data_IF_699257299037
#
_entry.id   IF_699257299037
#
_cell.length_a   1.000
_cell.length_b   1.000
_cell.length_c   1.000
_cell.angle_alpha   90.00
_cell.angle_beta   90.00
_cell.angle_gamma   90.00
#
_symmetry.space_group_name_H-M   'P 1'
#
loop_
_entity.id
_entity.type
_entity.pdbx_description
1 polymer ?
#
# COMPACT_ATOMS: atom_id res chain seq x y z
N UNK A 1 -33.30 7.40 -7.26
CA UNK A 1 -32.53 6.09 -7.56
C UNK A 1 -30.99 6.62 -8.36
N UNK A 2 -31.70 6.66 -9.75
CA UNK A 2 -29.70 6.94 -10.62
C UNK A 2 -29.27 8.30 -10.38
N UNK A 3 -29.82 9.31 -9.37
CA UNK A 3 -29.24 10.36 -9.64
C UNK A 3 -28.12 10.10 -8.09
N UNK A 4 -28.93 9.33 -7.15
CA UNK A 4 -28.03 8.90 -5.81
C UNK A 4 -26.98 7.76 -6.32
N UNK A 5 -27.26 6.62 -7.16
CA UNK A 5 -26.08 6.11 -7.49
C UNK A 5 -25.20 6.97 -8.03
N UNK A 6 -25.64 7.59 -8.99
CA UNK A 6 -24.37 8.77 -9.15
C UNK A 6 -23.63 9.46 -8.68
N UNK A 7 -24.07 9.90 -7.55
CA UNK A 7 -23.63 10.88 -6.24
C UNK A 7 -22.76 9.92 -5.65
N UNK A 8 -23.20 8.46 -5.32
CA UNK A 8 -22.76 7.60 -4.44
C UNK A 8 -21.30 6.84 -5.43
N UNK A 9 -21.58 6.82 -6.73
CA UNK A 9 -20.42 6.61 -7.86
C UNK A 9 -19.51 7.58 -7.35
N UNK A 10 -19.46 8.74 -7.72
CA UNK A 10 -18.92 10.17 -7.36
C UNK A 10 -17.91 9.87 -5.86
N UNK A 11 -18.70 9.59 -5.14
CA UNK A 11 -17.86 9.76 -4.11
C UNK A 11 -16.79 8.39 -3.70
N UNK A 12 -17.20 7.20 -4.24
CA UNK A 12 -16.80 6.46 -4.77
C UNK A 12 -15.37 5.80 -5.41
N UNK A 13 -15.63 6.73 -6.50
CA UNK A 13 -14.50 6.80 -7.19
C UNK A 13 -13.04 7.57 -6.87
N UNK A 14 -13.41 8.66 -5.71
CA UNK A 14 -12.64 9.29 -5.18
C UNK A 14 -11.71 8.14 -4.16
N UNK A 15 -12.31 7.41 -3.83
CA UNK A 15 -11.51 6.53 -3.38
C UNK A 15 -11.24 4.81 -3.65
N UNK A 16 -12.10 4.41 -4.45
CA UNK A 16 -12.00 2.87 -4.62
C UNK A 16 -11.77 2.81 -6.04
N UNK A 17 -11.00 1.75 -6.68
CA UNK A 17 -11.18 1.07 -7.75
C UNK A 17 -12.21 1.16 -8.80
N UNK A 18 -11.73 0.83 -10.04
CA UNK A 18 -13.88 1.27 -10.65
C UNK A 18 -14.12 -0.22 -10.75
N UNK A 19 -13.27 -1.51 -10.03
CA UNK A 19 -13.86 -2.64 -10.35
C UNK A 19 -15.09 -2.69 -8.68
N UNK A 20 -14.40 -2.38 -8.27
CA UNK A 20 -14.73 -2.23 -6.19
C UNK A 20 -16.04 -0.95 -6.16
N UNK A 21 -16.13 -0.32 -6.48
CA UNK A 21 -16.67 0.79 -7.23
C UNK A 21 -18.20 -0.08 -7.37
N UNK A 22 -17.87 -0.19 -8.66
CA UNK A 22 -19.04 -1.26 -9.44
C UNK A 22 -19.80 -2.35 -8.20
N UNK A 23 -18.85 -3.21 -7.64
CA UNK A 23 -19.28 -4.16 -6.47
C UNK A 23 -19.89 -3.50 -5.37
N UNK A 24 -19.73 -1.87 -4.77
CA UNK A 24 -20.38 -1.37 -3.73
C UNK A 24 -21.83 -1.08 -4.49
N UNK A 25 -21.66 -0.35 -5.45
CA UNK A 25 -23.05 0.25 -6.44
C UNK A 25 -23.86 -1.23 -6.61
N UNK A 26 -23.31 -2.21 -7.16
CA UNK A 26 -24.41 -3.26 -7.40
C UNK A 26 -24.73 -3.48 -5.75
N UNK A 27 -24.40 -3.42 -4.52
CA UNK A 27 -24.35 -4.32 -3.33
C UNK A 27 -25.80 -3.45 -3.17
N UNK A 28 -25.47 -1.87 -3.39
CA UNK A 28 -26.19 -0.73 -2.65
C UNK A 28 -27.73 -1.15 -3.44
N UNK A 29 -27.41 -1.09 -4.95
CA UNK A 29 -28.36 -1.23 -5.83
C UNK A 29 -29.67 -2.52 -5.38
N UNK A 30 -29.28 -3.33 -5.13
CA UNK A 30 -29.91 -4.78 -4.61
C UNK A 30 -30.99 -4.31 -3.41
N UNK A 31 -29.88 -4.11 -2.45
CA UNK A 31 -30.44 -3.66 -1.42
C UNK A 31 -31.55 -2.36 -1.07
N UNK A 32 -31.49 -1.53 -2.18
CA UNK A 32 -32.58 -0.43 -2.08
C UNK A 32 -33.93 -1.31 -2.94
N UNK A 33 -33.34 -2.25 -4.11
CA UNK A 33 -34.32 -2.97 -4.57
C UNK A 33 -35.39 -3.42 -3.47
N UNK A 34 -35.00 -4.34 -3.24
CA UNK A 34 -35.23 -5.27 -1.86
C UNK A 34 -36.31 -4.56 -0.93
N UNK A 35 -35.69 -3.31 -0.47
CA UNK A 35 -36.70 -2.33 -0.07
C UNK A 35 -37.69 -1.74 -0.53
N UNK A 36 -37.32 -1.16 -1.52
CA UNK A 36 -38.56 -1.22 -2.89
C UNK A 36 -39.72 -2.15 -3.04
N UNK A 37 -39.00 -3.65 -3.28
CA UNK A 37 -40.14 -4.63 -3.03
C UNK A 37 -41.27 -4.99 -2.03
N UNK A 38 -40.16 -4.29 -0.44
CA UNK A 38 -40.90 -4.37 0.44
C UNK A 38 -42.32 -3.26 0.69
N UNK A 39 -42.45 -2.48 -0.56
CA UNK A 39 -43.42 -1.21 -0.33
C UNK A 39 -43.07 -0.13 0.32
N UNK A 40 -41.90 -0.01 0.97
CA UNK A 40 -41.12 1.42 1.20
C UNK A 40 -40.98 2.21 0.15
N UNK A 41 -41.19 3.70 0.75
CA UNK A 41 -41.28 4.71 -0.01
C UNK A 41 -39.82 5.06 -0.69
N UNK A 42 -39.31 5.11 -1.75
CA UNK A 42 -37.91 5.51 -2.21
C UNK A 42 -37.13 6.34 -1.89
N UNK A 43 -37.76 7.92 -1.47
CA UNK A 43 -37.32 8.90 -0.79
C UNK A 43 -37.05 8.71 0.81
N UNK A 44 -37.48 7.74 1.21
CA UNK A 44 -37.61 7.58 2.63
C UNK A 44 -36.41 6.48 2.58
N UNK A 45 -36.39 5.63 1.41
CA UNK A 45 -34.85 4.52 1.85
C UNK A 45 -33.59 5.73 1.47
N UNK A 46 -33.61 6.73 0.35
CA UNK A 46 -32.51 7.47 0.11
C UNK A 46 -32.08 8.15 1.37
N UNK A 47 -33.25 8.42 2.20
CA UNK A 47 -33.09 9.75 3.35
C UNK A 47 -31.87 9.18 4.18
N UNK A 48 -32.28 7.82 4.46
CA UNK A 48 -31.79 7.03 5.28
C UNK A 48 -30.10 7.19 4.97
N UNK A 49 -29.63 7.52 3.78
CA UNK A 49 -28.12 7.25 3.21
C UNK A 49 -27.29 8.40 2.84
N UNK A 50 -26.40 8.22 3.28
CA UNK A 50 -25.15 9.48 3.36
C UNK A 50 -24.35 8.57 2.27
N UNK A 51 -23.81 8.93 1.25
CA UNK A 51 -23.32 9.02 0.44
C UNK A 51 -22.12 8.93 0.73
N UNK A 52 -21.37 9.88 1.25
CA UNK A 52 -20.36 10.22 1.96
C UNK A 52 -19.83 9.37 3.09
N UNK A 53 -21.03 8.87 4.31
CA UNK A 53 -20.84 8.04 4.90
C UNK A 53 -20.53 6.71 4.43
N UNK A 54 -21.40 6.03 3.34
CA UNK A 54 -20.80 4.90 3.36
C UNK A 54 -19.75 4.89 2.39
N UNK A 55 -19.18 5.79 2.10
CA UNK A 55 -17.87 5.96 1.22
C UNK A 55 -16.79 5.96 2.07
N UNK A 56 -17.27 6.52 3.19
CA UNK A 56 -16.06 6.22 4.66
C UNK A 56 -15.76 4.70 5.39
N UNK A 57 -17.13 4.23 5.30
CA UNK A 57 -17.42 2.74 6.29
C UNK A 57 -17.04 1.97 5.39
N UNK A 58 -17.44 1.55 3.81
CA UNK A 58 -16.68 0.65 2.80
C UNK A 58 -15.18 1.30 2.62
N UNK A 59 -14.95 1.74 3.37
CA UNK A 59 -12.69 2.32 3.02
C UNK A 59 -12.35 0.84 3.98
N UNK A 60 -12.60 0.87 5.47
CA UNK A 60 -12.51 -0.73 6.12
C UNK A 60 -12.44 -2.05 5.27
N UNK A 61 -13.72 -2.42 5.05
CA UNK A 61 -13.94 -3.08 4.62
C UNK A 61 -13.29 -3.74 2.75
N UNK A 62 -13.36 -2.77 1.96
CA UNK A 62 -12.69 -2.73 0.53
C UNK A 62 -11.40 -2.88 0.84
N UNK A 63 -10.69 -2.04 1.45
CA UNK A 63 -8.44 -2.29 1.92
C UNK A 63 -8.72 -3.43 2.28
N UNK A 64 -9.35 -4.07 3.43
CA UNK A 64 -8.78 -5.14 3.67
C UNK A 64 -9.43 -6.54 2.73
N UNK A 65 -9.88 -6.88 2.01
CA UNK A 65 -10.52 -7.32 0.72
C UNK A 65 -9.91 -7.16 -0.58
N UNK A 66 -9.11 -6.01 -0.39
CA UNK A 66 -8.26 -5.51 -1.54
C UNK A 66 -7.14 -6.85 -1.79
N UNK A 67 -6.72 -7.69 -2.58
CA UNK A 67 -5.83 -8.26 -3.12
C UNK A 67 -4.32 -7.20 -3.31
N UNK A 68 -3.70 -6.94 -1.89
CA UNK A 68 -2.67 -5.85 -2.22
C UNK A 68 -1.42 -6.43 -3.00
N UNK A 69 -1.17 -7.06 -4.20
CA UNK A 69 -0.24 -7.51 -4.94
C UNK A 69 0.28 -6.78 -5.51
N UNK A 70 0.63 -5.53 -5.95
CA UNK A 70 1.36 -4.57 -6.31
C UNK A 70 1.98 -3.64 -5.85
N UNK A 71 2.74 -3.28 -5.90
CA UNK A 71 3.16 -2.00 -5.03
C UNK A 71 2.49 -0.91 -5.17
N UNK A 72 2.12 -0.62 -6.38
CA UNK A 72 1.11 0.48 -6.10
C UNK A 72 -0.24 0.59 -5.77
N UNK A 73 -0.70 -1.02 -5.35
CA UNK A 73 -1.83 -1.43 -5.01
C UNK A 73 -1.57 -1.13 -3.34
N UNK A 74 -0.50 -1.63 -2.71
CA UNK A 74 -0.24 -1.48 -1.95
C UNK A 74 0.14 -0.02 -1.10
N UNK A 75 1.00 0.95 -1.86
CA UNK A 75 1.09 2.38 -1.66
C UNK A 75 -0.34 3.36 -1.67
N UNK A 76 -1.09 2.88 -2.48
CA UNK A 76 -2.29 3.36 -2.65
C UNK A 76 -3.40 2.94 -1.11
N UNK A 77 -3.40 1.37 -0.57
CA UNK A 77 -4.07 1.22 0.49
C UNK A 77 -3.23 1.65 1.66
N UNK A 78 -2.11 1.47 1.56
CA UNK A 78 -0.93 2.03 2.94
C UNK A 78 -1.86 3.56 2.83
N UNK A 79 -1.93 4.56 1.98
CA UNK A 79 -2.50 5.91 2.03
C UNK A 79 -3.56 6.26 2.51
N UNK A 80 -4.52 5.19 2.36
CA UNK A 80 -5.96 5.32 2.72
C UNK A 80 -5.74 5.02 3.99
N UNK A 81 -5.27 4.01 4.46
CA UNK A 81 -5.21 3.63 5.75
C UNK A 81 -4.79 4.68 6.77
N UNK A 82 -3.50 5.43 5.97
CA UNK A 82 -2.90 6.59 6.95
C UNK A 82 -3.83 7.77 7.39
N UNK A 83 -4.53 7.96 6.09
CA UNK A 83 -6.05 9.18 6.16
C UNK A 83 -7.01 8.42 7.05
N UNK A 84 -7.04 7.35 6.91
CA UNK A 84 -8.24 6.99 8.25
C UNK A 84 -7.82 7.00 9.59
N UNK A 85 -6.41 6.32 9.69
CA UNK A 85 -5.89 6.17 11.45
C UNK A 85 -5.68 7.31 11.92
N UNK A 86 -5.33 8.63 10.70
CA UNK A 86 -4.96 9.79 11.64
C UNK A 86 -6.36 11.14 11.71
N UNK A 87 -7.66 10.42 10.90
CA UNK A 87 -8.55 10.97 11.14
C UNK A 87 -9.31 10.67 12.38
N UNK A 88 -8.85 10.13 13.20
CA UNK A 88 -9.41 9.51 14.81
C UNK A 88 -8.61 9.68 15.64
N UNK A 89 -8.81 10.31 16.97
CA UNK A 89 -7.24 10.96 17.93
C UNK A 89 -6.98 9.72 18.89
N UNK A 90 -7.90 8.45 18.78
CA UNK A 90 -7.78 7.42 19.14
C UNK A 90 -6.69 6.41 18.44
N UNK A 91 -6.50 6.62 17.39
CA UNK A 91 -5.78 5.93 16.81
C UNK A 91 -4.34 6.50 16.26
N UNK A 92 -4.09 7.58 16.46
CA UNK A 92 -3.08 8.05 16.29
C UNK A 92 -1.34 7.48 16.63
N UNK A 93 -1.56 6.78 17.85
CA UNK A 93 -0.31 6.48 18.09
C UNK A 93 -0.26 4.87 17.06
N UNK A 94 -1.37 4.44 16.65
CA UNK A 94 -0.82 3.10 15.79
C UNK A 94 -0.84 4.00 14.54
N UNK A 95 -1.15 5.05 13.62
CA UNK A 95 -0.98 5.94 12.56
C UNK A 95 0.62 6.03 12.65
N UNK A 96 1.26 6.55 13.89
CA UNK A 96 2.63 6.73 14.10
C UNK A 96 3.98 5.63 13.68
N UNK A 97 3.02 4.50 14.18
CA UNK A 97 4.01 3.04 14.58
C UNK A 97 3.74 2.56 12.89
N UNK A 98 2.72 2.39 12.56
CA UNK A 98 3.31 2.64 10.70
C UNK A 98 3.59 3.33 10.18
N UNK A 99 3.70 4.46 9.66
CA UNK A 99 4.39 5.67 9.35
C UNK A 99 6.24 5.41 9.65
N UNK A 100 6.43 5.13 11.01
CA UNK A 100 7.49 4.97 11.26
C UNK A 100 8.69 3.74 11.05
N UNK A 101 7.14 2.85 10.84
CA UNK A 101 8.20 1.54 10.00
C UNK A 101 8.24 1.64 8.29
N UNK A 102 6.87 2.30 8.15
CA UNK A 102 7.48 2.44 6.65
C UNK A 102 8.39 3.50 5.96
N UNK A 103 8.70 4.31 6.96
CA UNK A 103 9.86 5.51 6.62
C UNK A 103 11.70 4.17 6.97
N UNK A 104 11.42 3.96 8.18
CA UNK A 104 12.66 2.85 8.16
C UNK A 104 12.98 1.56 7.24
N UNK A 105 11.83 1.25 6.83
CA UNK A 105 12.05 0.03 5.84
C UNK A 105 12.43 0.95 4.24
N UNK A 106 11.78 2.21 4.20
CA UNK A 106 11.92 3.01 3.15
C UNK A 106 13.70 3.83 2.94
N UNK A 107 13.81 3.89 4.45
CA UNK A 107 15.39 4.50 4.47
C UNK A 107 16.14 3.38 4.01
N UNK A 108 16.01 1.82 4.42
CA UNK A 108 17.08 0.72 4.42
C UNK A 108 17.01 0.52 2.92
N UNK A 109 15.94 0.25 1.83
CA UNK A 109 15.83 0.28 0.49
C UNK A 109 17.03 1.42 -0.37
N UNK A 110 16.43 2.79 0.25
CA UNK A 110 16.96 3.96 -0.12
C UNK A 110 18.21 3.48 0.13
N UNK A 111 19.20 3.73 0.90
CA UNK A 111 20.48 3.28 1.66
C UNK A 111 21.11 2.46 0.18
N UNK A 112 20.79 1.09 0.30
CA UNK A 112 21.37 -0.45 -0.13
C UNK A 112 21.06 0.65 -1.62
N UNK A 113 20.29 0.70 -2.49
CA UNK A 113 19.94 1.47 -3.73
C UNK A 113 21.12 2.72 -4.27
N UNK A 114 21.89 3.35 -3.06
CA UNK A 114 22.54 4.46 -2.96
C UNK A 114 23.80 3.57 -2.88
N UNK A 115 23.83 2.53 -1.98
CA UNK A 115 25.50 1.58 -2.02
C UNK A 115 25.82 0.85 -3.14
N UNK A 116 24.71 0.21 -3.62
CA UNK A 116 24.93 -0.48 -5.20
C UNK A 116 25.08 0.66 -6.39
N UNK A 117 24.47 1.89 -6.69
CA UNK A 117 25.48 2.84 -7.46
C UNK A 117 26.44 3.34 -7.20
N UNK A 118 27.09 3.38 -6.16
CA UNK A 118 28.25 3.71 -5.27
C UNK A 118 29.48 2.98 -5.45
N UNK A 119 28.83 1.90 -5.50
CA UNK A 119 30.15 0.26 -5.76
C UNK A 119 29.99 0.20 -6.92
N UNK A 120 29.07 0.44 -8.38
CA UNK A 120 29.47 0.37 -9.34
C UNK A 120 30.55 1.76 -9.77
N UNK A 121 30.10 3.01 -9.31
CA UNK A 121 31.32 3.92 -9.68
C UNK A 121 32.61 3.55 -9.21
N UNK A 122 32.57 3.18 -7.96
CA UNK A 122 33.73 2.85 -7.31
C UNK A 122 34.86 1.21 -7.74
N UNK A 123 33.54 0.55 -8.57
CA UNK A 123 34.48 -0.69 -9.89
C UNK A 123 34.87 -0.08 -10.73
N UNK A 124 34.71 1.18 -11.42
CA UNK A 124 34.75 1.40 -12.43
C UNK A 124 36.45 2.36 -12.34
N UNK A 125 36.34 3.21 -11.49
CA UNK A 125 37.52 3.79 -10.78
C UNK A 125 38.43 2.76 -10.37
N UNK A 126 38.68 1.72 -9.81
CA UNK A 126 39.33 0.96 -9.24
C UNK A 126 40.04 0.08 -10.55
N UNK A 127 38.83 -0.35 -11.51
CA UNK A 127 39.37 -0.66 -12.78
C UNK A 127 40.29 0.12 -13.57
N UNK A 128 40.29 1.57 -13.32
CA UNK A 128 40.71 2.34 -14.31
C UNK A 128 42.55 2.63 -13.53
N UNK A 129 42.57 2.60 -12.15
CA UNK A 129 43.73 2.91 -11.30
C UNK A 129 44.45 1.50 -11.91
N UNK A 130 44.12 0.41 -11.72
CA UNK A 130 44.82 -1.16 -11.92
C UNK A 130 45.18 -1.14 -13.67
N UNK A 131 44.63 -0.12 -14.58
CA UNK A 131 45.36 -0.33 -15.69
C UNK A 131 46.64 0.61 -15.76
N UNK A 132 46.24 2.01 -15.10
CA UNK A 132 47.01 2.47 -15.21
C UNK A 132 48.50 2.28 -14.17
N UNK A 133 48.19 1.31 -13.34
CA UNK A 133 49.17 0.68 -12.07
C UNK A 133 49.86 -0.44 -13.13
N UNK A 134 49.70 -1.11 -14.45
CA UNK A 134 50.44 -1.87 -15.04
C UNK A 134 50.18 -2.70 -14.43
N UNK A 135 49.58 -3.37 -14.08
CA UNK A 135 48.58 -4.86 -13.42
C UNK A 135 48.51 -5.62 -14.38
N UNK A 136 48.77 -6.86 -14.42
CA UNK A 136 48.40 -7.74 -15.37
C UNK A 136 47.27 -8.30 -16.21
N UNK A 137 46.93 -8.61 -17.42
CA UNK A 137 45.86 -8.71 -17.09
C UNK A 137 44.67 -9.80 -16.44
N UNK A 138 45.45 -10.79 -16.14
CA UNK A 138 45.21 -11.98 -15.18
C UNK A 138 44.56 -11.33 -13.36
N UNK A 139 45.42 -10.33 -13.30
CA UNK A 139 44.95 -9.71 -12.03
C UNK A 139 44.07 -8.55 -12.40
N UNK A 140 43.68 -8.42 -13.34
CA UNK A 140 42.45 -7.41 -13.42
C UNK A 140 41.18 -8.05 -13.58
N UNK A 141 41.09 -9.70 -14.74
CA UNK A 141 40.52 -10.31 -14.95
C UNK A 141 39.81 -10.68 -13.70
N UNK A 142 40.61 -11.02 -12.26
CA UNK A 142 40.31 -11.73 -11.44
C UNK A 142 39.77 -10.85 -10.03
N UNK A 143 39.84 -9.21 -10.25
CA UNK A 143 39.23 -8.41 -9.33
C UNK A 143 37.99 -8.40 -10.16
N UNK A 144 38.31 -8.01 -11.33
CA UNK A 144 36.91 -7.71 -11.63
C UNK A 144 35.81 -8.74 -11.76
N UNK A 145 36.10 -10.01 -11.78
CA UNK A 145 35.26 -11.34 -11.52
C UNK A 145 34.91 -11.17 -10.14
N UNK A 146 35.69 -10.83 -8.91
CA UNK A 146 35.35 -10.75 -7.32
C UNK A 146 34.56 -9.66 -7.50
N UNK A 147 34.77 -8.30 -7.98
CA UNK A 147 34.29 -7.35 -7.95
C UNK A 147 32.07 -7.29 -8.40
N UNK A 148 32.32 -8.70 -9.80
CA UNK A 148 30.73 -8.90 -10.20
C UNK A 148 30.36 -9.86 -8.78
N UNK A 149 30.93 -10.77 -8.23
CA UNK A 149 30.22 -11.56 -7.59
C UNK A 149 29.39 -10.70 -6.27
N UNK A 150 30.62 -10.15 -6.10
CA UNK A 150 29.88 -8.78 -4.49
C UNK A 150 29.02 -7.99 -5.20
N UNK A 151 28.62 -7.73 -6.27
CA UNK A 151 27.63 -6.80 -6.72
C UNK A 151 26.16 -7.50 -6.55
N UNK A 152 26.93 -9.07 -7.47
CA UNK A 152 25.24 -10.28 -7.68
C UNK A 152 24.94 -10.58 -6.29
N UNK A 153 25.40 -10.71 -5.02
CA UNK A 153 25.45 -10.96 -3.48
C UNK A 153 24.42 -9.57 -3.20
N UNK A 154 25.10 -8.28 -3.38
CA UNK A 154 24.45 -6.79 -2.77
C UNK A 154 23.02 -6.64 -3.50
N UNK A 155 22.99 -7.21 -5.04
CA UNK A 155 21.62 -7.15 -5.32
C UNK A 155 20.92 -8.00 -5.03
N UNK A 156 20.98 -8.96 -5.13
CA UNK A 156 20.56 -10.24 -4.56
C UNK A 156 19.62 -9.82 -3.01
N UNK A 157 20.64 -9.33 -2.10
CA UNK A 157 20.59 -9.01 -0.58
C UNK A 157 19.38 -8.01 -0.84
N UNK A 158 19.22 -7.07 -2.02
CA UNK A 158 18.30 -5.71 -1.80
C UNK A 158 17.37 -6.13 -1.98
N UNK A 159 16.66 -7.39 -3.71
CA UNK A 159 15.90 -8.09 -4.10
C UNK A 159 14.73 -8.78 -2.76
N UNK A 160 15.44 -9.30 -1.72
CA UNK A 160 14.93 -10.12 -0.56
C UNK A 160 14.68 -9.26 0.32
N UNK A 161 15.00 -8.08 0.30
CA UNK A 161 14.77 -7.01 1.81
C UNK A 161 13.50 -6.69 0.78
N UNK A 162 13.26 -5.70 -0.07
CA UNK A 162 12.34 -5.34 -1.16
C UNK A 162 11.36 -6.41 -0.96
N UNK A 163 11.48 -7.80 -1.23
CA UNK A 163 10.28 -8.89 -1.05
C UNK A 163 9.94 -8.78 0.65
N UNK A 164 10.69 -8.99 1.24
CA UNK A 164 10.16 -8.88 2.94
C UNK A 164 9.53 -7.57 3.32
N UNK A 165 9.77 -6.52 2.43
CA UNK A 165 9.38 -5.61 2.99
C UNK A 165 7.89 -5.05 2.59
N UNK A 166 7.52 -5.36 1.05
CA UNK A 166 6.41 -5.89 0.49
C UNK A 166 5.36 -6.92 1.58
N UNK A 167 5.96 -7.77 2.61
CA UNK A 167 5.64 -8.70 3.48
C UNK A 167 4.99 -8.49 4.17
N UNK A 168 5.69 -7.48 4.73
CA UNK A 168 5.44 -7.13 5.98
C UNK A 168 4.57 -5.90 5.90
N UNK A 169 4.86 -5.03 5.05
CA UNK A 169 3.94 -3.96 4.59
C UNK A 169 2.09 -4.46 4.74
N UNK A 170 2.05 -5.62 3.45
CA UNK A 170 0.87 -6.68 4.09
C UNK A 170 0.40 -6.92 5.23
N UNK A 171 1.08 -7.41 5.96
CA UNK A 171 0.83 -8.14 7.59
C UNK A 171 0.64 -6.89 7.96
N UNK A 172 1.39 -5.44 7.85
CA UNK A 172 0.95 -4.56 8.99
C UNK A 172 -0.79 -3.76 8.60
N UNK A 173 -1.06 -3.77 6.99
CA UNK A 173 -2.36 -3.52 6.63
C UNK A 173 -3.15 -4.23 6.85
N UNK A 174 -2.89 -5.55 7.14
CA UNK A 174 -4.27 -6.45 7.91
C UNK A 174 -4.05 -6.43 8.99
N UNK A 175 -3.16 -5.95 9.75
CA UNK A 175 -3.19 -6.02 11.35
C UNK A 175 -3.70 -4.75 11.58
N UNK A 176 -3.47 -4.11 10.75
CA UNK A 176 -4.36 -2.55 11.29
C UNK A 176 -5.70 -1.93 11.09
N UNK A 177 -6.09 -3.13 9.63
CA UNK A 177 -7.57 -3.20 9.35
C UNK A 177 -8.33 -3.81 10.19
N UNK A 178 -7.33 -5.10 10.97
CA UNK A 178 -8.16 -5.57 11.94
C UNK A 178 -8.46 -5.08 13.18
N UNK A 179 -7.61 -4.53 13.65
CA UNK A 179 -7.62 -3.52 14.86
C UNK A 179 -8.18 -2.32 14.95
N UNK A 180 -8.26 -1.49 13.40
CA UNK A 180 -9.40 -0.78 13.32
C UNK A 180 -10.84 -1.16 13.17
N UNK A 181 -11.32 -2.29 12.75
CA UNK A 181 -12.61 -2.60 12.70
C UNK A 181 -13.03 -3.16 14.13
N UNK A 182 -11.56 -3.90 14.73
CA UNK A 182 -12.24 -4.08 16.16
C UNK A 182 -12.89 -3.02 17.32
N UNK A 183 -12.03 -2.01 16.71
CA UNK A 183 -12.37 -0.77 17.96
C UNK A 183 -13.45 0.04 17.33
N UNK A 184 -13.88 0.27 16.22
CA UNK A 184 -15.16 0.53 15.52
C UNK A 184 -16.11 -0.45 16.06
N UNK A 185 -16.56 -1.21 15.76
CA UNK A 185 -17.34 -2.48 16.79
C UNK A 185 -17.72 -1.79 18.39
N UNK A 186 -16.27 -1.84 19.37
CA UNK A 186 -16.44 -1.47 20.17
C UNK A 186 -16.99 -0.21 20.74
N UNK A 187 -16.96 0.77 20.05
CA UNK A 187 -17.90 2.22 20.10
C UNK A 187 -18.69 2.18 20.20
N UNK A 188 -19.74 1.30 18.81
CA UNK A 188 -21.01 1.03 18.65
C UNK A 188 -21.43 0.65 20.08
N UNK A 189 -20.66 -0.07 21.11
CA UNK A 189 -21.61 -0.73 22.20
C UNK A 189 -21.42 0.12 23.71
N UNK A 190 -21.30 1.44 23.14
CA UNK A 190 -21.54 2.51 23.99
C UNK A 190 -22.32 3.35 24.17
#
# INVERSE_FOLDING_TARGET
MKTWLKELERELRLRFYVNEVSDIISFYEEMIEDRLASGEDIDDILSDYDAKEIAKSMTTDVVMKRANDTYQAVAKSSKQLLKFLLSTPLLLPIGFAYVIILIVFGSIIFSLGVAILASTFAIAVVLINMFQAGLGQNEIIAFTGAALIGFSFMTFILIWISKATLYISKELIELFSKLAKKKEKNNESI
#
